data_IF_846875973114
#
_entry.id   IF_846875973114
#
_cell.length_a   1.000
_cell.length_b   1.000
_cell.length_c   1.000
_cell.angle_alpha   90.00
_cell.angle_beta   90.00
_cell.angle_gamma   90.00
#
_symmetry.space_group_name_H-M   'P 1'
#
loop_
_entity.id
_entity.type
_entity.pdbx_description
1 polymer ?
#
# COMPACT_ATOMS: atom_id res chain seq x y z
N UNK A 1 -3.08 6.10 -9.91
CA UNK A 1 -4.00 5.07 -10.16
C UNK A 1 -3.76 3.81 -8.57
N UNK A 2 -4.68 3.03 -8.22
CA UNK A 2 -4.04 2.48 -7.36
C UNK A 2 -5.04 1.34 -7.08
N UNK A 3 -4.57 0.01 -6.85
CA UNK A 3 -5.52 -1.06 -6.88
C UNK A 3 -5.03 -1.64 -5.48
N UNK A 4 -5.57 -2.73 -4.94
CA UNK A 4 -4.82 -3.49 -3.89
C UNK A 4 -5.70 -4.92 -3.95
N UNK A 5 -4.83 -5.52 -2.77
CA UNK A 5 -5.52 -7.41 -2.66
C UNK A 5 -5.11 -7.59 -0.96
N UNK A 6 -6.20 -8.00 -0.27
CA UNK A 6 -6.51 -7.88 1.00
C UNK A 6 -7.59 -8.91 1.57
N UNK A 7 -7.19 -10.18 1.19
CA UNK A 7 -8.56 -11.20 1.14
C UNK A 7 -8.95 -10.94 2.57
N UNK A 8 -10.46 -10.79 2.56
CA UNK A 8 -11.19 -10.96 2.86
C UNK A 8 -11.66 -9.39 3.82
N UNK A 9 -11.00 -8.57 3.06
CA UNK A 9 -11.07 -6.73 3.49
C UNK A 9 -11.68 -5.71 2.02
N UNK A 10 -12.07 -4.65 2.68
CA UNK A 10 -12.20 -3.68 2.01
C UNK A 10 -11.85 -2.60 1.81
N UNK A 11 -11.00 -1.82 1.43
CA UNK A 11 -10.29 -0.57 1.83
C UNK A 11 -11.43 0.52 2.01
N UNK A 12 -11.25 0.79 3.29
CA UNK A 12 -12.37 2.04 4.18
C UNK A 12 -11.14 3.53 3.40
N UNK A 13 -10.34 3.48 3.68
CA UNK A 13 -9.34 4.89 3.53
C UNK A 13 -8.04 4.53 2.67
N UNK A 14 -8.15 4.87 1.71
CA UNK A 14 -6.77 4.58 0.87
C UNK A 14 -6.51 6.03 0.21
N UNK A 15 -5.25 6.22 1.33
CA UNK A 15 -4.95 7.41 0.51
C UNK A 15 -4.12 7.37 -0.68
N UNK A 16 -4.28 8.17 -1.43
CA UNK A 16 -3.38 8.59 -2.84
C UNK A 16 -2.06 9.55 -2.35
N UNK A 17 -1.10 9.30 -2.76
CA UNK A 17 -0.06 10.12 -2.53
C UNK A 17 0.30 11.39 -2.95
N UNK A 18 0.01 13.05 -2.51
CA UNK A 18 0.81 13.67 -3.15
C UNK A 18 2.56 13.73 -3.34
N UNK A 19 2.61 13.57 -4.62
CA UNK A 19 3.84 13.24 -5.28
C UNK A 19 4.76 14.50 -5.92
N UNK A 20 5.88 14.82 -5.20
CA UNK A 20 6.59 15.72 -6.58
C UNK A 20 7.51 15.10 -6.72
N UNK A 21 8.12 13.70 -7.74
CA UNK A 21 8.54 13.01 -8.02
C UNK A 21 8.62 13.13 -9.42
N UNK A 22 10.09 13.26 -10.31
CA UNK A 22 9.73 13.45 -11.80
C UNK A 22 9.38 12.35 -12.25
N UNK A 23 9.46 10.85 -11.84
CA UNK A 23 9.55 9.67 -12.19
C UNK A 23 8.11 9.40 -13.00
N UNK A 24 8.06 8.29 -13.15
CA UNK A 24 7.14 7.53 -13.49
C UNK A 24 6.82 5.76 -13.28
N UNK A 25 5.97 5.57 -13.01
CA UNK A 25 6.06 3.67 -12.75
C UNK A 25 5.24 3.20 -11.80
N UNK A 26 5.54 1.81 -11.17
CA UNK A 26 4.44 1.22 -10.51
C UNK A 26 5.38 0.80 -9.03
N UNK A 27 4.60 1.13 -8.04
CA UNK A 27 4.95 0.41 -6.85
C UNK A 27 3.99 -0.32 -6.01
N UNK A 28 4.80 -2.04 -5.96
CA UNK A 28 3.84 -2.32 -5.09
C UNK A 28 4.47 -2.81 -3.70
N UNK A 29 3.16 -2.56 -2.88
CA UNK A 29 3.88 -2.55 -1.22
C UNK A 29 3.25 -3.38 -0.50
N UNK A 30 3.92 -4.28 -0.01
CA UNK A 30 3.37 -5.65 0.53
C UNK A 30 2.98 -5.06 1.95
N UNK A 31 2.03 -5.00 2.59
CA UNK A 31 1.39 -4.91 3.67
C UNK A 31 0.90 -6.21 4.65
N UNK A 32 0.94 -5.65 6.06
CA UNK A 32 0.22 -6.58 6.92
C UNK A 32 -0.33 -5.79 7.78
N UNK A 33 -1.90 -6.16 7.82
CA UNK A 33 -3.17 -5.41 8.11
C UNK A 33 -3.63 -6.69 9.71
N UNK A 34 -3.66 -5.81 10.40
CA UNK A 34 -3.78 -6.44 11.81
C UNK A 34 -5.42 -6.79 12.08
N UNK A 35 -6.36 -7.12 12.88
CA UNK A 35 -7.87 -7.62 12.86
C UNK A 35 -8.75 -5.73 12.54
N UNK A 36 -8.31 -4.83 13.36
CA UNK A 36 -8.74 -3.63 12.81
C UNK A 36 -8.57 -2.97 12.08
N UNK A 37 -8.07 -3.20 11.10
CA UNK A 37 -8.09 -3.04 9.43
C UNK A 37 -6.57 -1.91 9.41
N UNK A 38 -6.27 -1.53 10.66
CA UNK A 38 -4.86 -0.47 10.50
C UNK A 38 -3.34 -1.70 9.69
N UNK A 39 -3.14 -0.76 9.13
CA UNK A 39 -1.57 -1.57 8.38
C UNK A 39 -0.72 -1.22 9.53
N UNK A 40 -0.03 -2.22 9.92
CA UNK A 40 0.84 -2.36 11.20
C UNK A 40 2.62 -2.72 10.48
N UNK A 41 2.83 -2.79 9.13
CA UNK A 41 3.73 -3.04 8.40
C UNK A 41 3.92 -2.67 6.64
N UNK A 42 5.01 -2.83 6.08
CA UNK A 42 4.73 -2.04 5.08
C UNK A 42 5.67 -2.23 4.55
N UNK A 43 6.46 -2.67 3.04
CA UNK A 43 7.42 -3.06 2.79
C UNK A 43 7.49 -3.08 0.78
N UNK A 44 8.39 -2.44 -0.02
CA UNK A 44 8.02 -2.54 -1.23
C UNK A 44 8.39 -4.24 -1.61
N UNK A 45 7.59 -4.35 -2.85
CA UNK A 45 7.91 -5.33 -3.19
C UNK A 45 8.65 -5.82 -4.50
N UNK A 46 9.69 -6.04 -4.56
CA UNK A 46 11.42 -5.78 -5.25
C UNK A 46 10.90 -5.90 -6.87
N UNK A 47 10.46 -7.11 -6.80
CA UNK A 47 10.64 -7.69 -8.28
C UNK A 47 9.78 -6.88 -9.27
N UNK A 48 8.48 -6.75 -8.35
CA UNK A 48 7.61 -5.66 -9.72
C UNK A 48 7.74 -4.58 -9.22
N UNK A 49 8.40 -3.54 -8.67
CA UNK A 49 8.46 -2.30 -8.51
C UNK A 49 9.67 -1.44 -9.38
N UNK A 50 9.47 -0.14 -9.63
CA UNK A 50 10.32 1.20 -9.91
C UNK A 50 11.16 1.05 -8.49
N UNK A 51 12.89 1.12 -9.43
CA UNK A 51 13.74 1.61 -8.08
C UNK A 51 13.66 2.62 -7.61
N UNK A 52 12.96 3.81 -7.90
CA UNK A 52 12.82 5.06 -8.31
C UNK A 52 12.82 5.41 -6.27
N UNK A 53 13.48 6.30 -5.92
CA UNK A 53 13.30 6.27 -4.43
C UNK A 53 12.46 7.04 -3.92
N UNK A 54 12.13 7.80 -4.55
CA UNK A 54 10.98 8.47 -4.51
C UNK A 54 9.59 8.32 -4.81
N UNK A 55 9.16 7.93 -5.73
CA UNK A 55 8.32 6.84 -5.73
C UNK A 55 7.78 6.22 -4.59
N UNK A 56 8.79 5.37 -4.43
CA UNK A 56 9.01 4.18 -3.12
C UNK A 56 9.03 4.62 -1.41
N UNK A 57 9.37 5.95 -1.54
CA UNK A 57 8.92 6.76 -0.37
C UNK A 57 7.81 7.49 -0.11
N UNK A 58 6.64 7.57 -1.05
CA UNK A 58 5.52 8.08 -1.29
C UNK A 58 4.73 6.73 -1.24
N UNK A 59 4.87 5.62 -1.94
CA UNK A 59 3.91 4.41 -1.88
C UNK A 59 3.92 4.23 -0.04
N UNK A 60 4.95 3.97 0.16
CA UNK A 60 5.07 3.05 1.55
C UNK A 60 4.41 4.51 2.94
N UNK A 61 4.42 5.10 2.58
CA UNK A 61 3.75 6.75 3.25
C UNK A 61 2.36 6.42 3.27
N UNK A 62 1.50 5.86 1.65
CA UNK A 62 0.61 5.97 1.20
C UNK A 62 -0.18 4.57 1.63
N UNK A 63 0.77 3.41 1.67
CA UNK A 63 0.49 2.17 2.24
C UNK A 63 -0.14 2.34 3.79
N UNK A 64 1.13 2.93 4.49
CA UNK A 64 1.42 3.01 6.12
C UNK A 64 0.01 3.79 6.61
N UNK A 65 -0.61 4.83 5.83
CA UNK A 65 -1.92 5.57 5.74
C UNK A 65 -3.20 4.83 5.69
N UNK A 66 -2.89 3.64 4.98
CA UNK A 66 -3.91 2.95 4.29
C UNK A 66 -5.26 2.45 5.36
N UNK A 67 -6.62 1.89 5.55
CA UNK A 67 -7.05 1.31 6.67
C UNK A 67 -7.72 0.75 5.75
N UNK A 68 -8.43 -0.80 6.64
CA UNK A 68 -9.38 -1.58 5.75
C UNK A 68 -10.17 -1.89 6.87
N UNK A 69 -11.04 -2.43 6.18
CA UNK A 69 -12.70 -3.02 7.04
C UNK A 69 -12.03 -3.91 8.05
N UNK A 70 -12.57 -3.76 9.48
CA UNK A 70 -12.46 -4.87 10.42
C UNK A 70 -12.44 -5.75 10.51
N UNK A 71 -11.94 -7.11 10.97
CA UNK A 71 -12.38 -8.43 10.88
C UNK A 71 -12.35 -9.73 12.23
N UNK A 72 -13.23 -9.64 12.69
CA UNK A 72 -13.69 -10.19 14.13
C UNK A 72 -12.98 -11.33 13.56
N UNK A 73 -12.48 -12.00 14.60
CA UNK A 73 -11.75 -13.32 14.94
C UNK A 73 -10.74 -13.44 14.06
N UNK A 74 -9.86 -12.52 13.35
CA UNK A 74 -8.82 -12.39 12.43
C UNK A 74 -7.68 -12.83 12.82
N UNK A 75 -6.38 -13.56 12.29
CA UNK A 75 -5.20 -13.41 12.69
C UNK A 75 -4.69 -11.94 13.76
N UNK A 76 -3.93 -12.03 14.44
CA UNK A 76 -3.03 -10.53 14.36
C UNK A 76 -2.20 -10.03 13.00
N UNK A 77 -2.58 -10.66 12.54
CA UNK A 77 -0.94 -10.63 10.77
C UNK A 77 -2.40 -11.15 9.91
N UNK A 78 -2.46 -10.28 9.10
CA UNK A 78 -2.98 -11.09 7.79
C UNK A 78 -2.15 -9.90 7.15
N UNK A 79 -1.58 -10.79 5.81
CA UNK A 79 -0.99 -10.17 4.64
C UNK A 79 -1.81 -9.51 3.32
N UNK A 80 -1.09 -8.66 2.56
CA UNK A 80 -1.90 -8.73 1.43
C UNK A 80 -0.94 -7.09 0.72
N UNK A 81 -1.39 -6.58 -0.25
CA UNK A 81 -0.20 -5.88 -1.07
C UNK A 81 -0.88 -4.20 -1.36
N UNK A 82 -0.39 -2.97 -1.91
CA UNK A 82 -1.05 -2.38 -2.52
C UNK A 82 -0.41 -1.89 -3.34
N UNK A 83 -0.72 -2.03 -4.83
CA UNK A 83 -0.19 -1.31 -5.89
C UNK A 83 -0.30 -0.08 -6.62
N UNK A 84 0.34 1.07 -6.33
CA UNK A 84 0.12 2.37 -6.83
C UNK A 84 1.24 2.77 -8.25
N UNK A 85 0.13 2.99 -8.83
CA UNK A 85 0.59 3.88 -10.06
C UNK A 85 0.90 5.21 -10.45
N UNK A 86 1.75 5.28 -10.48
CA UNK A 86 2.58 7.06 -10.67
C UNK A 86 2.63 7.29 -12.01
N UNK A 87 2.27 8.68 -12.36
CA UNK A 87 2.46 9.14 -13.68
C UNK A 87 3.11 10.38 -13.74
N UNK A 88 4.12 10.81 -14.56
CA UNK A 88 5.21 11.95 -14.23
C UNK A 88 4.49 13.26 -14.39
N UNK A 89 4.78 14.16 -13.29
CA UNK A 89 4.27 15.17 -13.62
C UNK A 89 4.70 16.45 -14.22
#
# INVERSE_FOLDING_TARGET
>A
MLSYEVPGRKGSYLPIPAYKCMGEGEVTVNITVNPQGKVIAASVKEDVSTDDSCLRAYAIRAAKGSLFSSKAGAPAKEFGYITYRFIAQ
#
